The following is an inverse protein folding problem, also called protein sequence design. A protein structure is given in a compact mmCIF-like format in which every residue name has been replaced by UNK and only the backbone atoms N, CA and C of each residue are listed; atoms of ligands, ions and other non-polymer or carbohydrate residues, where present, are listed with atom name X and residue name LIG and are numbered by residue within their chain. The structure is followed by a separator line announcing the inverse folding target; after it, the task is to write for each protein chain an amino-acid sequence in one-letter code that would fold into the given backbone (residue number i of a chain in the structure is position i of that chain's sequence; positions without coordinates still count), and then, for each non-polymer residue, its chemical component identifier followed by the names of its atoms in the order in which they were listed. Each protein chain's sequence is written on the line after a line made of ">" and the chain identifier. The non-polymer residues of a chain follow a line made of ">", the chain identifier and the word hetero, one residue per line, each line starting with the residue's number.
data_IF_342220297189
#
_entry.id   IF_342220297189
#
_cell.length_a   1.000
_cell.length_b   1.000
_cell.length_c   1.000
_cell.angle_alpha   90.00
_cell.angle_beta   90.00
_cell.angle_gamma   90.00
#
_symmetry.space_group_name_H-M   'P 1'
#
loop_
_entity.id
_entity.type
_entity.pdbx_description
1 polymer ?
#
# COMPACT_ATOMS: atom_id res chain seq x y z
N UNK A 1 -46.20 15.74 -19.41
CA UNK A 1 -45.92 15.14 -18.06
C UNK A 1 -44.70 14.60 -17.72
N UNK A 2 -43.53 15.04 -17.95
CA UNK A 2 -42.31 15.05 -17.25
C UNK A 2 -41.92 14.38 -15.95
N UNK A 3 -41.59 13.75 -15.57
CA UNK A 3 -40.39 13.77 -14.97
C UNK A 3 -39.20 13.03 -15.19
N UNK A 4 -38.16 14.13 -15.44
CA UNK A 4 -36.63 13.75 -15.59
C UNK A 4 -36.07 13.69 -14.81
N UNK A 5 -35.51 12.10 -14.83
CA UNK A 5 -34.33 11.63 -13.94
C UNK A 5 -33.02 12.14 -14.25
N UNK A 6 -32.02 12.94 -13.10
CA UNK A 6 -31.06 13.94 -13.72
C UNK A 6 -30.48 13.52 -14.32
N UNK A 7 -29.55 13.45 -15.38
CA UNK A 7 -28.64 13.25 -16.22
C UNK A 7 -27.27 13.65 -15.77
N UNK A 8 -27.17 14.05 -14.49
CA UNK A 8 -26.22 14.31 -13.41
C UNK A 8 -25.33 13.20 -12.41
N UNK A 9 -26.38 12.09 -12.55
CA UNK A 9 -25.96 10.98 -11.51
C UNK A 9 -24.93 10.11 -11.88
N UNK A 10 -25.13 10.01 -13.97
CA UNK A 10 -24.41 8.96 -14.78
C UNK A 10 -23.40 9.17 -15.03
N UNK A 11 -22.45 10.42 -15.00
CA UNK A 11 -21.58 11.06 -15.24
C UNK A 11 -20.81 10.99 -13.85
N UNK A 12 -20.87 11.19 -12.79
CA UNK A 12 -20.37 10.78 -11.72
C UNK A 12 -19.83 9.08 -10.91
N UNK A 13 -20.09 8.63 -11.68
CA UNK A 13 -20.06 7.13 -11.67
C UNK A 13 -19.28 6.71 -12.52
N UNK A 14 -18.56 7.57 -13.52
CA UNK A 14 -17.95 7.43 -14.71
C UNK A 14 -16.63 7.99 -14.47
N UNK A 15 -16.86 9.38 -13.60
CA UNK A 15 -15.63 9.73 -12.87
C UNK A 15 -14.86 8.84 -11.97
N UNK A 16 -15.33 8.21 -11.59
CA UNK A 16 -14.78 7.41 -10.15
C UNK A 16 -14.58 6.07 -10.82
N UNK A 17 -14.96 5.51 -11.61
CA UNK A 17 -14.20 4.98 -12.76
C UNK A 17 -13.33 4.79 -13.36
N UNK A 18 -12.99 6.32 -14.13
CA UNK A 18 -12.28 6.66 -14.78
C UNK A 18 -10.75 6.55 -13.54
N UNK A 19 -10.86 7.11 -12.46
CA UNK A 19 -9.81 7.28 -11.72
C UNK A 19 -9.18 6.07 -10.93
N UNK A 20 -10.35 4.75 -11.02
CA UNK A 20 -9.45 3.19 -10.80
C UNK A 20 -8.90 3.00 -12.00
N UNK A 21 -9.34 3.09 -12.82
CA UNK A 21 -9.05 2.20 -14.21
C UNK A 21 -7.64 3.29 -14.72
N UNK A 22 -7.39 4.32 -14.48
CA UNK A 22 -6.24 5.28 -14.34
C UNK A 22 -5.12 4.73 -13.75
N UNK A 23 -5.74 4.44 -12.38
CA UNK A 23 -4.73 3.45 -11.71
C UNK A 23 -3.90 2.20 -11.94
N UNK A 24 -5.24 1.87 -12.78
CA UNK A 24 -4.20 0.34 -13.32
C UNK A 24 -3.77 0.24 -14.74
N UNK A 25 -4.09 1.75 -15.59
CA UNK A 25 -3.65 1.56 -16.77
C UNK A 25 -2.17 1.76 -17.33
N UNK A 26 -1.12 2.47 -15.90
CA UNK A 26 0.05 2.75 -16.37
C UNK A 26 0.92 1.56 -15.88
N UNK A 27 1.15 0.24 -16.39
CA UNK A 27 1.93 -0.28 -16.19
C UNK A 27 1.97 -1.62 -17.30
N UNK A 28 2.38 -0.74 -18.81
CA UNK A 28 2.80 -1.43 -19.97
C UNK A 28 4.47 -1.87 -19.67
N UNK A 29 4.41 -2.51 -18.70
CA UNK A 29 6.55 -3.04 -18.83
C UNK A 29 6.87 -4.06 -20.04
N UNK A 30 7.25 -3.65 -20.52
CA UNK A 30 8.75 -4.49 -21.28
C UNK A 30 8.95 -5.79 -20.58
N UNK A 31 9.27 -6.59 -21.06
CA UNK A 31 9.60 -7.75 -20.20
C UNK A 31 11.27 -7.06 -20.13
N UNK A 32 11.88 -7.85 -18.66
CA UNK A 32 12.70 -7.61 -18.46
C UNK A 32 13.59 -8.12 -18.86
N UNK A 33 14.90 -7.56 -19.55
CA UNK A 33 16.22 -8.53 -19.37
C UNK A 33 17.00 -9.55 -18.60
N UNK A 34 16.94 -9.22 -17.04
CA UNK A 34 16.97 -9.20 -16.15
C UNK A 34 15.98 -9.71 -15.28
N UNK A 35 16.53 -10.87 -14.48
CA UNK A 35 15.18 -11.70 -13.50
C UNK A 35 15.66 -11.67 -12.23
N UNK A 36 14.91 -11.22 -11.26
CA UNK A 36 15.83 -11.50 -9.69
C UNK A 36 15.00 -12.62 -9.14
N UNK A 37 15.25 -13.65 -8.68
CA UNK A 37 14.53 -14.81 -8.15
C UNK A 37 13.23 -14.12 -6.71
N UNK A 38 13.89 -13.22 -5.86
CA UNK A 38 13.51 -12.51 -4.83
C UNK A 38 14.01 -11.01 -4.74
N UNK A 39 12.81 -10.32 -4.97
CA UNK A 39 12.95 -8.60 -4.67
C UNK A 39 13.04 -8.51 -3.56
N UNK A 40 12.69 -9.06 -2.89
CA UNK A 40 12.39 -8.40 -1.17
C UNK A 40 13.33 -9.89 -0.37
N UNK A 41 13.94 -9.26 0.64
CA UNK A 41 15.10 -10.55 1.63
C UNK A 41 14.76 -9.70 2.72
N UNK A 42 14.26 -10.57 3.57
CA UNK A 42 14.92 -10.14 5.31
C UNK A 42 15.34 -11.13 5.67
N UNK A 43 16.85 -10.43 6.82
CA UNK A 43 17.20 -10.81 7.27
C UNK A 43 18.10 -10.50 8.63
N UNK A 44 18.65 -11.14 9.64
CA UNK A 44 18.88 -11.02 10.81
C UNK A 44 20.33 -10.38 10.86
N UNK A 45 20.43 -9.60 11.27
CA UNK A 45 21.99 -8.99 11.95
C UNK A 45 22.67 -10.07 11.95
N UNK A 46 23.87 -10.14 11.18
CA UNK A 46 25.13 -11.29 11.16
C UNK A 46 24.53 -12.44 10.33
N UNK A 47 23.38 -12.42 10.18
CA UNK A 47 22.72 -13.71 9.29
C UNK A 47 22.95 -13.44 7.52
N UNK A 48 23.31 -14.78 7.13
CA UNK A 48 23.46 -14.87 5.48
C UNK A 48 22.00 -15.06 4.71
N UNK A 49 21.69 -14.06 4.13
CA UNK A 49 20.83 -14.90 2.68
C UNK A 49 21.05 -15.05 1.01
N UNK A 50 20.42 -15.65 0.35
CA UNK A 50 21.24 -15.92 -0.76
C UNK A 50 20.19 -15.34 -1.85
N UNK A 51 20.37 -14.81 -3.00
CA UNK A 51 19.23 -14.48 -3.82
C UNK A 51 20.12 -14.91 -5.36
N UNK A 52 18.86 -15.29 -6.37
CA UNK A 52 19.18 -15.63 -7.88
C UNK A 52 19.62 -14.52 -8.83
N UNK A 53 20.60 -14.03 -9.42
CA UNK A 53 19.97 -12.80 -10.50
C UNK A 53 20.03 -13.93 -11.79
N UNK A 54 18.77 -13.79 -12.77
CA UNK A 54 18.95 -15.00 -14.21
C UNK A 54 19.20 -14.13 -15.19
N UNK A 55 19.67 -14.52 -16.04
CA UNK A 55 20.01 -13.12 -17.63
C UNK A 55 19.27 -14.60 -18.35
N UNK A 56 18.28 -13.82 -18.92
CA UNK A 56 17.39 -14.33 -20.48
C UNK A 56 17.59 -14.38 -21.45
N UNK A 57 18.26 -13.50 -21.51
CA UNK A 57 18.48 -12.98 -23.12
C UNK A 57 20.02 -13.13 -23.59
N UNK A 58 20.40 -13.73 -24.59
CA UNK A 58 21.62 -14.02 -25.27
C UNK A 58 22.31 -12.27 -25.15
N UNK A 59 23.58 -12.76 -24.81
CA UNK A 59 24.73 -11.77 -24.53
C UNK A 59 25.32 -11.30 -25.93
N UNK A 60 25.34 -10.28 -26.45
CA UNK A 60 26.41 -10.17 -27.80
C UNK A 60 27.54 -9.71 -27.50
N UNK A 61 28.18 -8.78 -26.33
CA UNK A 61 29.29 -8.02 -26.02
C UNK A 61 30.04 -8.57 -24.64
N UNK A 62 31.31 -9.07 -24.69
CA UNK A 62 31.54 -8.75 -22.97
C UNK A 62 31.03 -7.71 -22.19
N UNK A 63 30.23 -7.96 -21.49
CA UNK A 63 29.42 -7.11 -20.12
C UNK A 63 30.15 -7.89 -18.77
N UNK A 64 29.34 -6.92 -17.82
CA UNK A 64 29.29 -7.20 -16.78
C UNK A 64 28.36 -6.61 -15.72
N UNK A 65 27.82 -7.77 -14.79
CA UNK A 65 26.64 -6.94 -13.97
C UNK A 65 27.62 -6.89 -12.76
N UNK A 66 27.43 -5.14 -12.75
CA UNK A 66 27.33 -4.39 -11.73
C UNK A 66 26.49 -4.61 -10.28
N UNK A 67 26.44 -4.87 -9.42
CA UNK A 67 25.57 -4.98 -7.93
C UNK A 67 25.71 -4.01 -6.82
N UNK A 68 25.28 -2.87 -7.17
CA UNK A 68 25.30 -1.84 -6.14
C UNK A 68 24.65 -1.56 -5.23
N UNK A 69 25.28 -1.39 -4.12
CA UNK A 69 24.44 -1.25 -2.30
C UNK A 69 24.28 0.56 -2.61
N UNK A 70 23.13 0.54 -2.07
CA UNK A 70 22.90 2.07 -1.77
C UNK A 70 23.63 2.32 -0.05
N UNK A 71 24.24 1.14 0.52
CA UNK A 71 24.77 1.80 1.86
C UNK A 71 25.28 -0.10 1.87
N UNK A 72 26.82 0.07 2.02
CA UNK A 72 27.66 -0.86 2.51
C UNK A 72 28.33 -0.92 3.95
N UNK A 73 27.42 0.17 4.51
CA UNK A 73 27.85 -0.67 6.11
C UNK A 73 26.43 -1.36 6.95
N UNK A 74 25.17 -1.62 5.69
CA UNK A 74 23.92 -2.49 6.25
C UNK A 74 24.54 -3.60 5.92
N UNK A 75 24.67 -4.00 4.66
CA UNK A 75 25.01 -5.02 4.00
C UNK A 75 26.40 -5.33 3.66
N UNK A 76 27.09 -6.85 3.63
CA UNK A 76 28.12 -7.05 2.98
C UNK A 76 27.90 -7.66 1.30
N UNK A 77 27.66 -8.20 0.44
CA UNK A 77 27.91 -9.04 -0.87
C UNK A 77 29.41 -9.62 -0.69
N UNK A 78 28.95 -11.30 -0.98
CA UNK A 78 30.10 -11.75 -1.60
C UNK A 78 30.56 -11.22 -2.80
N UNK A 79 30.01 -10.99 -3.60
CA UNK A 79 30.37 -10.54 -4.99
C UNK A 79 29.52 -9.31 -5.68
N UNK A 80 30.41 -8.28 -5.62
CA UNK A 80 30.19 -7.27 -6.52
C UNK A 80 29.76 -6.83 -7.85
N UNK A 81 31.02 -7.87 -8.63
CA UNK A 81 30.90 -7.58 -10.10
C UNK A 81 31.09 -8.92 -10.73
N UNK A 82 30.03 -9.69 -11.67
CA UNK A 82 29.83 -10.90 -12.21
C UNK A 82 30.21 -10.46 -13.56
N UNK A 83 31.61 -11.39 -14.67
CA UNK A 83 31.81 -10.91 -15.77
C UNK A 83 30.54 -12.10 -16.64
N UNK A 84 29.87 -11.29 -17.68
CA UNK A 84 29.09 -12.06 -18.67
C UNK A 84 30.46 -11.99 -19.99
N UNK A 85 30.44 -13.47 -20.06
CA UNK A 85 31.11 -13.77 -21.79
C UNK A 85 29.77 -13.97 -22.61
N UNK A 86 30.25 -13.42 -24.01
CA UNK A 86 29.57 -13.60 -25.67
C UNK A 86 28.91 -15.03 -25.47
N UNK A 87 27.96 -15.15 -26.34
CA UNK A 87 26.87 -16.26 -26.54
C UNK A 87 27.14 -17.16 -25.19
N UNK A 88 26.67 -16.90 -24.29
CA UNK A 88 26.14 -17.45 -22.95
C UNK A 88 24.55 -17.14 -22.69
N UNK A 89 24.29 -18.34 -22.87
CA UNK A 89 22.55 -18.99 -22.52
C UNK A 89 22.28 -19.34 -21.60
N UNK A 90 21.15 -18.35 -21.07
CA UNK A 90 20.53 -18.69 -19.34
C UNK A 90 21.71 -19.26 -18.48
N UNK A 91 21.96 -18.18 -17.82
CA UNK A 91 22.88 -18.18 -16.41
C UNK A 91 21.86 -17.75 -15.52
N UNK A 92 22.37 -18.34 -13.92
CA UNK A 92 21.62 -18.22 -12.61
C UNK A 92 22.78 -17.97 -12.29
N UNK A 93 23.28 -16.80 -11.19
CA UNK A 93 24.10 -16.84 -10.23
C UNK A 93 23.76 -16.53 -9.14
N UNK A 94 24.09 -17.20 -8.08
CA UNK A 94 23.44 -17.25 -6.59
C UNK A 94 24.83 -16.51 -5.75
N UNK A 95 24.11 -14.76 -5.25
CA UNK A 95 25.17 -14.38 -4.54
C UNK A 95 24.28 -13.97 -3.35
N UNK A 96 25.58 -14.13 -2.07
CA UNK A 96 25.42 -14.37 -1.11
C UNK A 96 25.37 -12.78 -0.47
N UNK A 97 24.32 -12.50 0.38
CA UNK A 97 24.24 -11.40 1.27
C UNK A 97 24.65 -11.31 2.78
N UNK A 98 25.36 -11.01 3.57
CA UNK A 98 25.32 -10.44 5.03
C UNK A 98 24.84 -9.26 5.55
N UNK A 99 23.83 -9.39 6.60
CA UNK A 99 23.62 -8.74 7.61
C UNK A 99 24.77 -7.47 7.98
N UNK A 100 24.99 -6.62 8.43
CA UNK A 100 26.21 -5.98 8.90
C UNK A 100 25.35 -5.27 9.71
N UNK A 101 24.64 -4.43 9.67
CA UNK A 101 23.87 -3.44 10.89
C UNK A 101 22.27 -3.02 10.59
N UNK A 102 21.66 -3.10 11.65
CA UNK A 102 20.22 -3.42 11.42
C UNK A 102 20.11 -2.26 10.74
N UNK A 103 18.50 -1.82 10.00
CA UNK A 103 18.16 -1.14 8.62
C UNK A 103 18.25 -1.88 7.21
N UNK A 104 17.59 -0.94 6.51
CA UNK A 104 16.79 -1.74 4.93
C UNK A 104 18.49 -0.85 4.12
N UNK A 105 18.68 -2.19 3.27
CA UNK A 105 19.14 -1.71 2.19
C UNK A 105 18.79 -1.86 0.56
N UNK A 106 19.04 -1.20 -0.41
CA UNK A 106 18.58 -1.79 -1.90
C UNK A 106 19.95 -1.71 -2.36
N UNK A 107 19.56 -3.46 -2.72
CA UNK A 107 20.55 -3.72 -4.23
C UNK A 107 20.38 -3.25 -5.52
N UNK A 108 20.93 -2.71 -6.34
CA UNK A 108 20.58 -2.51 -7.85
C UNK A 108 21.57 -3.18 -8.67
N UNK A 109 20.68 -3.96 -9.42
CA UNK A 109 21.80 -4.77 -10.48
C UNK A 109 21.87 -3.98 -11.77
N UNK A 110 22.87 -3.40 -12.37
CA UNK A 110 22.80 -2.74 -13.36
C UNK A 110 24.33 -3.93 -14.88
N UNK A 111 23.72 -3.43 -15.91
CA UNK A 111 24.58 -4.37 -16.95
C UNK A 111 25.61 -3.08 -17.29
N UNK A 112 26.75 -3.57 -17.39
CA UNK A 112 27.99 -2.58 -17.78
C UNK A 112 28.44 -3.15 -19.33
N UNK A 113 28.57 -2.41 -20.58
CA UNK A 113 28.03 -0.81 -20.96
C UNK A 113 26.56 -1.34 -20.87
N UNK A 114 25.92 -0.04 -20.88
CA UNK A 114 24.51 0.17 -20.48
C UNK A 114 23.53 0.22 -21.22
N UNK A 115 24.13 -0.27 -22.93
CA UNK A 115 23.54 0.38 -24.00
C UNK A 115 22.29 -0.66 -24.85
N UNK A 116 21.79 -1.78 -23.86
CA UNK A 116 20.50 -2.48 -24.24
C UNK A 116 19.54 -2.81 -23.64
N UNK A 117 19.28 -2.81 -22.72
CA UNK A 117 18.26 -2.93 -21.55
C UNK A 117 18.70 -2.86 -19.91
N UNK A 118 17.77 -1.18 -19.98
CA UNK A 118 17.50 -0.39 -18.71
C UNK A 118 16.43 -0.94 -18.25
N UNK A 119 16.15 -2.06 -17.45
CA UNK A 119 15.33 -2.57 -16.12
C UNK A 119 16.34 -2.64 -14.79
N UNK A 120 16.90 -1.27 -14.82
CA UNK A 120 17.17 -2.10 -12.74
C UNK A 120 16.26 -2.73 -12.06
N UNK A 121 16.62 -3.80 -11.83
CA UNK A 121 16.19 -4.85 -10.91
C UNK A 121 16.49 -4.57 -9.56
N UNK A 122 15.70 -3.62 -9.05
CA UNK A 122 15.74 -3.18 -7.55
C UNK A 122 16.01 -4.81 -6.35
N UNK A 123 16.80 -4.70 -5.22
CA UNK A 123 16.44 -6.17 -4.32
C UNK A 123 16.46 -4.91 -3.19
N UNK A 124 15.30 -5.43 -2.28
CA UNK A 124 15.26 -4.52 -1.16
C UNK A 124 15.31 -5.45 -0.11
N UNK A 125 16.30 -5.19 0.51
CA UNK A 125 16.54 -6.03 1.90
C UNK A 125 16.07 -5.37 2.99
N UNK A 126 15.71 -5.95 3.67
CA UNK A 126 15.93 -5.89 5.32
C UNK A 126 16.49 -6.52 6.38
N UNK A 127 17.13 -5.92 7.24
CA UNK A 127 18.14 -6.38 8.20
C UNK A 127 17.34 -6.03 9.83
N UNK A 128 16.87 -6.79 9.78
CA UNK A 128 16.19 -6.97 11.55
C UNK A 128 17.44 -7.44 12.29
N UNK A 129 17.52 -6.42 13.88
CA UNK A 129 18.00 -5.94 15.08
C UNK A 129 17.65 -6.92 16.06
N UNK A 130 15.98 -7.96 16.22
CA UNK A 130 15.72 -8.94 17.12
C UNK A 130 14.66 -9.57 17.02
N UNK A 131 14.73 -10.73 15.99
CA UNK A 131 13.31 -11.60 15.49
C UNK A 131 12.34 -11.79 16.41
N UNK A 132 13.00 -11.61 17.80
CA UNK A 132 11.59 -11.74 19.21
C UNK A 132 10.81 -10.59 18.66
N UNK A 133 11.08 -9.36 18.34
CA UNK A 133 10.43 -7.76 18.45
C UNK A 133 9.62 -8.22 17.14
N UNK A 134 10.37 -8.59 15.97
CA UNK A 134 9.67 -8.70 14.72
C UNK A 134 8.25 -9.89 15.23
N UNK A 135 8.44 -10.84 15.67
CA UNK A 135 7.81 -12.59 15.81
C UNK A 135 6.38 -11.61 16.48
N UNK A 136 7.09 -11.13 17.34
CA UNK A 136 6.00 -10.37 18.59
C UNK A 136 5.17 -9.26 17.91
N UNK A 137 5.83 -8.26 17.20
CA UNK A 137 5.00 -7.37 16.27
C UNK A 137 4.15 -8.08 15.38
N UNK A 138 4.47 -9.03 14.76
CA UNK A 138 3.43 -9.61 13.46
C UNK A 138 2.22 -10.60 14.74
N UNK A 139 3.13 -10.77 15.73
CA UNK A 139 1.55 -11.87 16.68
C UNK A 139 0.51 -11.20 16.68
N UNK A 140 1.23 -10.01 17.47
CA UNK A 140 0.41 -8.87 18.24
C UNK A 140 -0.57 -8.31 16.59
N UNK A 141 0.02 -7.92 16.03
CA UNK A 141 -0.78 -7.62 14.49
C UNK A 141 -1.95 -9.04 13.99
N UNK A 142 -1.54 -9.70 14.07
CA UNK A 142 -2.77 -10.77 13.71
C UNK A 142 -3.76 -11.50 14.86
N UNK A 143 -3.39 -10.98 16.25
CA UNK A 143 -4.17 -10.74 16.91
C UNK A 143 -5.43 -9.69 17.40
N UNK A 144 -4.95 -8.55 16.49
CA UNK A 144 -5.32 -7.60 16.19
C UNK A 144 -6.76 -7.04 15.34
N UNK A 145 -5.87 -7.55 14.51
CA UNK A 145 -7.01 -8.33 12.87
C UNK A 145 -8.26 -9.34 13.17
N UNK A 146 -7.82 -10.06 14.11
CA UNK A 146 -8.85 -10.94 14.54
C UNK A 146 -9.69 -10.55 15.44
N UNK A 147 -9.28 -9.88 16.40
CA UNK A 147 -10.58 -9.25 17.45
C UNK A 147 -10.69 -8.58 16.69
N UNK A 148 -10.15 -7.67 15.62
CA UNK A 148 -11.34 -6.37 14.94
C UNK A 148 -12.08 -6.93 14.29
N UNK A 149 -12.01 -8.31 13.36
CA UNK A 149 -12.51 -9.03 12.60
C UNK A 149 -13.96 -9.37 13.39
N UNK A 150 -13.28 -10.32 14.19
CA UNK A 150 -14.79 -10.74 15.33
C UNK A 150 -15.76 -9.78 15.79
N UNK A 151 -15.26 -8.29 15.86
CA UNK A 151 -16.22 -7.22 16.41
C UNK A 151 -17.20 -6.63 15.21
N UNK A 152 -17.12 -6.61 13.90
CA UNK A 152 -17.63 -5.85 12.86
C UNK A 152 -18.79 -6.85 12.93
N UNK A 153 -18.76 -8.31 12.94
CA UNK A 153 -19.80 -8.96 12.32
C UNK A 153 -21.22 -9.20 13.31
N UNK A 154 -20.93 -9.17 14.37
CA UNK A 154 -22.13 -8.92 15.69
C UNK A 154 -23.25 -7.82 14.76
N UNK A 155 -22.69 -6.60 14.23
CA UNK A 155 -23.27 -5.40 13.59
C UNK A 155 -24.21 -6.23 12.51
N UNK A 156 -23.63 -6.80 11.62
CA UNK A 156 -24.08 -7.18 10.22
C UNK A 156 -25.30 -8.41 10.58
N UNK A 157 -24.64 -9.31 11.73
CA UNK A 157 -25.49 -10.16 11.89
C UNK A 157 -27.09 -9.52 12.43
N UNK A 158 -26.68 -8.74 13.27
CA UNK A 158 -28.32 -8.06 13.55
C UNK A 158 -29.03 -7.43 12.89
N UNK A 159 -28.53 -6.84 11.52
CA UNK A 159 -28.91 -5.61 10.67
C UNK A 159 -29.58 -6.87 9.47
N UNK A 160 -28.92 -8.39 9.51
CA UNK A 160 -29.60 -9.15 8.68
C UNK A 160 -31.00 -9.67 9.67
N UNK A 161 -30.59 -10.35 10.79
CA UNK A 161 -31.93 -10.76 11.72
C UNK A 161 -32.42 -9.98 11.90
N UNK A 162 -32.61 -8.54 11.82
CA UNK A 162 -33.95 -7.51 12.13
C UNK A 162 -34.56 -7.37 11.33
N UNK A 163 -33.66 -7.34 10.17
CA UNK A 163 -34.40 -6.72 8.48
C UNK A 163 -34.41 -5.11 9.05
N UNK A 164 -33.57 -4.35 9.74
CA UNK A 164 -33.72 -3.36 10.32
C UNK A 164 -32.16 -2.79 10.42
N UNK A 165 -32.12 -1.51 9.90
CA UNK A 165 -30.63 -0.85 10.67
C UNK A 165 -31.04 0.26 11.51
N UNK A 166 -31.94 0.48 12.21
CA UNK A 166 -32.48 1.52 12.98
C UNK A 166 -31.78 1.29 14.31
N UNK A 167 -30.93 2.39 14.52
CA UNK A 167 -30.01 2.37 15.51
C UNK A 167 -28.56 2.36 15.57
N UNK A 168 -28.50 2.14 13.94
CA UNK A 168 -27.18 2.40 13.49
C UNK A 168 -26.75 3.55 13.07
N UNK A 169 -25.35 4.03 13.78
CA UNK A 169 -25.23 5.96 13.29
C UNK A 169 -24.57 5.56 12.14
N UNK A 170 -25.23 6.24 11.06
CA UNK A 170 -25.23 6.74 9.94
C UNK A 170 -23.60 7.53 9.63
N UNK A 171 -23.53 8.38 10.41
CA UNK A 171 -22.72 9.72 10.37
C UNK A 171 -20.84 8.57 10.53
N UNK A 172 -20.86 7.73 11.90
CA UNK A 172 -19.74 6.93 11.92
C UNK A 172 -19.67 6.23 10.80
N UNK A 173 -20.70 5.41 9.61
CA UNK A 173 -20.47 4.39 9.19
C UNK A 173 -19.79 5.21 7.94
N UNK A 174 -20.74 6.52 7.71
CA UNK A 174 -20.01 7.31 6.03
C UNK A 174 -18.73 7.41 6.65
N UNK A 175 -17.84 7.50 7.92
CA UNK A 175 -16.75 8.36 8.42
C UNK A 175 -16.09 6.92 8.54
N UNK A 176 -16.21 5.93 8.61
CA UNK A 176 -16.01 4.57 8.59
C UNK A 176 -15.27 4.55 7.60
N UNK A 177 -16.00 4.56 5.88
CA UNK A 177 -15.83 4.02 4.50
C UNK A 177 -14.32 4.84 4.31
N UNK A 178 -14.89 5.95 4.51
CA UNK A 178 -13.69 7.13 4.01
C UNK A 178 -12.33 6.84 4.70
N UNK A 179 -12.25 6.56 6.16
CA UNK A 179 -11.26 6.36 6.76
C UNK A 179 -10.55 4.81 6.52
N UNK A 180 -11.38 3.85 6.27
CA UNK A 180 -10.81 2.57 6.38
C UNK A 180 -10.39 2.48 4.45
N UNK A 181 -10.81 3.01 3.27
CA UNK A 181 -10.68 3.31 1.73
C UNK A 181 -8.98 3.34 1.94
N UNK A 182 -9.29 4.77 2.62
CA UNK A 182 -8.06 5.73 2.60
C UNK A 182 -6.94 4.64 3.46
N UNK A 183 -7.39 4.17 4.20
CA UNK A 183 -6.03 3.30 4.79
C UNK A 183 -5.71 2.17 3.90
N UNK A 184 -6.32 1.37 3.25
CA UNK A 184 -6.52 0.30 2.46
C UNK A 184 -5.13 0.69 1.20
N UNK A 185 -6.28 2.62 0.76
CA UNK A 185 -5.08 2.98 -0.71
C UNK A 185 -3.80 3.37 0.26
N UNK A 186 -3.15 3.78 1.40
CA UNK A 186 -2.03 3.86 2.12
C UNK A 186 -1.24 2.24 2.43
N UNK A 187 -1.59 1.60 2.82
CA UNK A 187 -1.44 -0.07 2.93
C UNK A 187 -1.07 -0.88 1.72
N UNK A 188 -1.76 -0.56 0.69
CA UNK A 188 -2.00 -1.32 -0.81
C UNK A 188 -1.03 -0.90 -1.24
N UNK A 189 -0.68 0.86 -1.56
CA UNK A 189 0.11 1.53 -2.19
C UNK A 189 1.82 1.21 -1.77
N UNK A 190 1.59 0.89 -0.53
CA UNK A 190 3.33 1.02 0.50
C UNK A 190 3.88 -0.73 0.11
N UNK A 191 2.43 -1.55 0.49
CA UNK A 191 2.96 -2.72 -0.02
C UNK A 191 2.81 -3.33 -1.54
N UNK A 192 2.60 -2.52 -2.31
CA UNK A 192 2.82 -3.06 -3.65
C UNK A 192 3.88 -2.50 -5.08
N UNK A 193 3.49 -0.94 -4.59
CA UNK A 193 4.13 -0.28 -5.53
C UNK A 193 5.82 -0.41 -5.08
N UNK A 194 6.59 -0.85 -5.80
CA UNK A 194 8.33 -0.28 -6.03
C UNK A 194 8.43 1.29 -5.97
N UNK A 195 7.71 2.12 -7.03
CA UNK A 195 7.91 3.10 -6.90
C UNK A 195 7.51 4.01 -5.06
N UNK A 196 6.50 3.70 -4.85
CA UNK A 196 6.47 4.42 -3.61
C UNK A 196 7.13 3.80 -2.60
N UNK A 197 7.96 3.00 -2.23
CA UNK A 197 9.04 1.81 -1.49
C UNK A 197 10.29 2.83 -1.98
N UNK A 198 10.48 3.21 -3.22
CA UNK A 198 11.71 3.95 -3.61
C UNK A 198 11.85 5.37 -3.42
N UNK A 199 10.62 6.26 -3.36
CA UNK A 199 10.19 7.50 -3.24
C UNK A 199 9.92 7.36 -1.91
N UNK A 200 9.85 6.21 -0.55
CA UNK A 200 10.64 6.07 0.56
C UNK A 200 11.72 6.15 1.17
N UNK A 201 12.38 5.45 0.46
CA UNK A 201 13.63 5.00 1.04
C UNK A 201 14.81 6.45 0.59
N UNK A 202 14.30 7.50 -0.29
CA UNK A 202 15.25 7.80 -0.92
C UNK A 202 15.11 9.28 0.54
N UNK A 203 14.12 9.90 0.64
CA UNK A 203 13.19 10.78 1.83
C UNK A 203 14.11 9.55 3.33
N UNK A 204 13.96 8.44 3.47
CA UNK A 204 14.13 7.79 5.08
C UNK A 204 14.77 6.78 4.26
N UNK A 205 16.36 7.17 4.11
CA UNK A 205 17.28 6.01 4.11
C UNK A 205 17.68 5.19 5.20
N UNK A 206 16.97 5.63 6.19
CA UNK A 206 17.26 4.27 7.57
C UNK A 206 16.23 3.57 7.89
N UNK A 207 15.22 4.42 7.52
CA UNK A 207 13.88 3.21 8.06
C UNK A 207 13.15 2.30 7.27
N UNK A 208 12.03 1.60 7.94
CA UNK A 208 11.78 0.70 7.16
C UNK A 208 10.37 1.07 6.88
N UNK A 209 9.77 -0.33 5.91
CA UNK A 209 8.78 0.23 5.80
C UNK A 209 7.71 0.00 6.55
N UNK A 210 6.91 1.56 6.79
CA UNK A 210 5.93 1.45 7.70
C UNK A 210 4.70 0.75 8.04
N UNK A 211 4.98 -0.40 7.20
CA UNK A 211 3.62 -1.04 6.44
C UNK A 211 3.81 -2.38 6.75
N UNK A 212 2.77 -3.65 7.31
CA UNK A 212 2.95 -4.76 7.90
C UNK A 212 1.90 -5.22 6.98
N UNK A 213 1.70 -6.93 6.72
CA UNK A 213 0.80 -7.70 5.79
C UNK A 213 -0.42 -7.30 6.58
N UNK A 214 -0.67 -7.92 7.77
CA UNK A 214 -1.49 -7.36 8.91
C UNK A 214 -2.42 -6.23 8.80
N UNK A 215 -1.71 -4.95 8.33
CA UNK A 215 -2.33 -3.68 8.18
C UNK A 215 -3.39 -3.92 6.78
N UNK A 216 -2.55 -4.29 5.81
CA UNK A 216 -3.16 -4.87 4.52
C UNK A 216 -4.39 -5.37 4.49
N UNK A 217 -4.32 -6.34 5.06
CA UNK A 217 -5.75 -7.47 5.33
C UNK A 217 -6.74 -6.66 6.20
N UNK A 218 -6.18 -5.92 7.27
CA UNK A 218 -7.30 -5.27 8.10
C UNK A 218 -7.79 -4.11 7.60
N UNK A 219 -7.16 -3.49 7.11
CA UNK A 219 -7.70 -2.08 6.65
C UNK A 219 -8.94 -2.11 4.75
N UNK A 220 -8.39 -3.72 4.33
CA UNK A 220 -9.41 -3.78 2.87
C UNK A 220 -10.15 -4.30 3.67
N UNK A 221 -10.32 -5.49 4.63
CA UNK A 221 -11.62 -6.43 5.22
C UNK A 221 -12.24 -5.50 5.93
N UNK A 222 -12.07 -4.35 6.40
CA UNK A 222 -12.48 -3.15 7.17
C UNK A 222 -13.68 -3.03 6.31
N UNK A 223 -12.67 -2.02 5.06
CA UNK A 223 -13.10 -2.01 3.88
C UNK A 223 -14.65 -2.70 3.27
N UNK A 224 -14.56 -3.99 3.21
CA UNK A 224 -15.43 -4.61 2.63
C UNK A 224 -16.77 -4.89 3.42
N UNK A 225 -16.74 -5.03 4.73
CA UNK A 225 -17.30 -5.22 5.95
C UNK A 225 -18.59 -3.79 6.01
N UNK A 226 -17.63 -2.58 5.93
CA UNK A 226 -18.45 -1.40 6.14
C UNK A 226 -19.09 -1.21 4.70
N UNK A 227 -18.61 -1.70 3.86
CA UNK A 227 -19.48 -1.87 2.33
C UNK A 227 -20.46 -2.84 2.31
N UNK A 228 -20.24 -3.73 3.46
CA UNK A 228 -21.97 -4.91 3.38
C UNK A 228 -22.39 -3.98 3.96
N UNK A 229 -21.73 -3.34 5.33
CA UNK A 229 -23.20 -2.46 6.15
C UNK A 229 -23.74 -1.42 5.07
N UNK A 230 -23.45 -0.71 4.69
CA UNK A 230 -23.83 0.33 3.80
C UNK A 230 -24.95 -0.11 2.81
N UNK A 231 -24.56 -1.33 1.90
CA UNK A 231 -25.16 -2.17 1.00
C UNK A 231 -26.85 -2.31 2.25
N UNK A 232 -26.29 -3.25 3.08
CA UNK A 232 -27.84 -3.64 4.31
C UNK A 232 -28.47 -2.28 4.60
N UNK A 233 -27.80 -1.02 4.63
CA UNK A 233 -28.66 0.35 4.55
C UNK A 233 -29.61 0.59 3.82
N UNK A 234 -29.14 0.14 2.25
CA UNK A 234 -30.01 0.54 1.35
C UNK A 234 -30.98 -0.21 0.81
N UNK A 235 -31.02 -1.22 1.82
CA UNK A 235 -32.23 -2.64 1.34
C UNK A 235 -33.39 -2.79 2.85
N UNK A 236 -32.73 -2.51 3.80
CA UNK A 236 -32.93 -2.78 4.92
C UNK A 236 -33.85 -1.38 5.73
N UNK A 237 -35.04 -1.24 6.19
CA UNK A 237 -35.71 -0.39 7.33
C UNK A 237 -34.67 0.67 8.12
N UNK A 238 -34.41 1.70 7.92
CA UNK A 238 -33.41 2.59 8.01
C UNK A 238 -34.49 3.96 9.00
N UNK A 239 -35.78 3.84 9.05
CA UNK A 239 -36.70 4.92 9.25
C UNK A 239 -36.08 6.12 8.57
N UNK A 240 -36.52 7.25 9.34
CA UNK A 240 -36.17 8.62 9.05
C UNK A 240 -34.45 8.58 9.31
N UNK A 241 -33.53 8.36 9.29
CA UNK A 241 -32.08 8.13 9.82
C UNK A 241 -31.60 8.32 8.82
N UNK A 242 -30.59 9.59 8.89
CA UNK A 242 -29.99 10.18 7.79
C UNK A 242 -28.47 9.85 8.26
N UNK A 243 -27.51 10.59 7.39
CA UNK A 243 -25.95 10.78 7.63
C UNK A 243 -26.44 12.76 7.81
N UNK A 244 -26.03 13.16 9.01
CA UNK A 244 -26.32 14.60 9.15
C UNK A 244 -25.64 15.22 8.58
N UNK A 245 -25.97 16.67 8.50
CA UNK A 245 -25.59 18.04 7.32
C UNK A 245 -23.69 18.19 8.11
N UNK A 246 -23.47 18.23 9.23
CA UNK A 246 -22.41 18.00 9.56
C UNK A 246 -21.47 16.97 9.52
N UNK A 247 -21.95 15.90 9.64
CA UNK A 247 -20.78 14.58 8.59
C UNK A 247 -21.02 14.97 7.01
N UNK A 248 -21.76 14.83 6.23
CA UNK A 248 -21.70 15.59 5.15
C UNK A 248 -20.61 16.99 4.80
N UNK A 249 -21.07 17.82 5.36
CA UNK A 249 -19.93 18.76 5.16
C UNK A 249 -18.28 18.38 5.72
N UNK A 250 -18.04 17.89 6.52
CA UNK A 250 -16.85 17.42 6.87
C UNK A 250 -16.04 15.76 6.07
N UNK A 251 -17.31 15.03 5.27
CA UNK A 251 -16.70 14.13 4.43
C UNK A 251 -16.63 14.85 3.26
N UNK A 252 -17.03 16.20 2.44
CA UNK A 252 -17.62 16.66 1.77
C UNK A 252 -15.71 17.38 1.10
N UNK A 253 -15.17 17.87 2.70
CA UNK A 253 -14.08 18.69 2.72
C UNK A 253 -13.36 17.52 2.64
N UNK A 254 -13.22 16.45 3.54
CA UNK A 254 -11.96 16.04 3.25
C UNK A 254 -11.72 15.10 1.45
N UNK A 255 -13.27 14.98 0.84
CA UNK A 255 -13.17 14.84 -0.30
C UNK A 255 -12.55 16.01 -1.41
N UNK A 256 -12.83 16.90 -1.16
CA UNK A 256 -12.26 18.25 -1.88
C UNK A 256 -10.89 18.11 -1.75
N UNK A 257 -10.37 18.34 -0.49
CA UNK A 257 -9.18 18.55 -0.16
C UNK A 257 -8.21 17.01 -1.17
N UNK A 258 -8.49 16.08 -0.67
CA UNK A 258 -8.05 14.88 -1.47
C UNK A 258 -7.89 14.92 -2.99
N UNK A 259 -8.70 15.87 -3.34
CA UNK A 259 -8.75 15.94 -4.98
C UNK A 259 -7.88 17.36 -5.07
N UNK A 260 -8.08 17.79 -4.09
CA UNK A 260 -6.37 19.19 -4.96
C UNK A 260 -5.54 18.43 -4.65
N UNK A 261 -4.75 17.64 -3.50
CA UNK A 261 -3.65 16.98 -3.06
C UNK A 261 -3.49 16.14 -4.92
N UNK A 262 -4.52 15.54 -4.99
CA UNK A 262 -4.39 14.12 -6.31
C UNK A 262 -3.43 15.14 -7.03
N UNK A 263 -4.56 16.39 -7.64
CA UNK A 263 -4.31 17.63 -8.44
C UNK A 263 -2.61 17.79 -8.68
N UNK A 264 -2.09 18.27 -7.59
CA UNK A 264 -1.30 18.42 -7.00
C UNK A 264 0.55 17.25 -7.81
N UNK A 265 -0.73 16.27 -7.63
CA UNK A 265 0.68 15.06 -7.68
C UNK A 265 0.27 14.53 -9.53
N UNK A 266 -0.68 14.76 -10.03
CA UNK A 266 -0.62 14.79 -11.59
C UNK A 266 -0.15 16.11 -12.30
N UNK A 267 0.34 16.82 -11.54
CA UNK A 267 0.69 18.35 -12.54
C UNK A 267 2.43 18.11 -11.61
N UNK A 268 2.71 16.74 -11.27
CA UNK A 268 4.56 16.60 -10.82
C UNK A 268 4.54 17.27 -10.13
N UNK A 269 3.51 18.01 -9.13
CA UNK A 269 4.40 19.45 -8.00
C UNK A 269 4.43 18.22 -6.99
N UNK A 270 3.66 17.20 -6.60
CA UNK A 270 3.69 16.11 -5.36
C UNK A 270 3.68 14.77 -5.95
N UNK A 271 4.76 14.08 -5.38
CA UNK A 271 4.78 12.62 -5.49
C UNK A 271 3.45 11.74 -5.18
N UNK A 272 3.45 10.82 -5.47
CA UNK A 272 2.34 9.59 -5.10
C UNK A 272 2.75 9.14 -3.65
N UNK A 273 3.94 8.75 -3.54
CA UNK A 273 4.09 8.68 -1.72
C UNK A 273 3.38 9.79 -0.58
N UNK A 274 3.33 11.31 -1.46
CA UNK A 274 2.89 12.18 -0.63
C UNK A 274 1.26 12.25 -0.62
N UNK A 275 0.67 12.07 -1.44
CA UNK A 275 -0.93 11.99 -1.76
C UNK A 275 -1.53 10.22 -0.89
N UNK A 276 -0.71 9.36 -0.71
CA UNK A 276 -0.96 8.73 0.35
C UNK A 276 -0.60 8.74 1.75
N UNK A 277 0.35 10.01 2.05
CA UNK A 277 0.67 9.80 3.44
C UNK A 277 -0.66 10.86 3.57
N UNK A 278 -1.00 11.72 3.14
CA UNK A 278 -2.09 12.54 3.11
C UNK A 278 -3.31 11.49 3.39
N UNK A 279 -3.73 10.83 2.20
CA UNK A 279 -4.56 9.31 2.82
C UNK A 279 -4.57 9.06 4.39
N UNK A 280 -3.50 8.69 4.55
CA UNK A 280 -3.01 8.74 6.22
C UNK A 280 -3.22 9.85 7.14
N UNK A 281 -2.80 10.60 6.80
CA UNK A 281 -3.19 11.86 7.83
C UNK A 281 -4.73 11.97 8.07
N UNK A 282 -5.71 11.94 7.06
CA UNK A 282 -7.22 11.91 6.97
C UNK A 282 -7.64 10.94 7.74
N UNK A 283 -7.38 9.80 7.18
CA UNK A 283 -7.82 8.67 8.31
C UNK A 283 -7.75 9.02 9.59
N UNK A 284 -6.54 9.14 10.37
CA UNK A 284 -5.86 9.77 11.65
C UNK A 284 -6.65 10.85 12.13
N UNK A 285 -7.10 12.38 10.97
CA UNK A 285 -8.23 12.83 11.74
C UNK A 285 -9.14 12.38 11.85
N UNK A 286 -10.13 11.41 10.97
CA UNK A 286 -11.02 11.29 10.77
C UNK A 286 -11.62 9.88 12.09
N UNK A 287 -10.51 9.10 12.68
CA UNK A 287 -10.63 8.52 14.29
C UNK A 287 -10.71 9.32 15.16
N UNK A 288 -9.82 10.61 14.79
CA UNK A 288 -9.72 11.22 16.33
C UNK A 288 -11.36 11.97 16.34
N UNK A 289 -11.57 12.52 15.26
CA UNK A 289 -13.61 13.23 15.29
C UNK A 289 -14.27 12.22 15.71
N UNK A 290 -14.03 10.89 15.27
CA UNK A 290 -15.43 9.96 15.67
C UNK A 290 -15.39 9.95 17.32
N UNK A 291 -13.85 9.74 17.64
CA UNK A 291 -13.86 9.15 19.22
C UNK A 291 -13.83 10.44 20.49
N UNK A 292 -13.11 11.70 20.04
CA UNK A 292 -13.72 13.19 21.01
C UNK A 292 -14.85 13.26 21.63
N UNK A 293 -15.94 12.71 20.96
CA UNK A 293 -17.32 13.23 21.10
C UNK A 293 -18.21 12.38 21.87
N UNK A 294 -17.44 11.01 21.85
CA UNK A 294 -17.67 9.64 23.02
C UNK A 294 -17.09 10.19 24.15
N UNK A 295 -15.41 10.56 24.51
CA UNK A 295 -14.75 10.95 25.46
C UNK A 295 -15.16 12.02 25.97
N UNK A 296 -16.08 13.29 25.37
CA UNK A 296 -15.79 14.58 26.33
C UNK A 296 -17.40 14.63 26.33
N UNK A 297 -18.01 13.60 25.80
CA UNK A 297 -19.94 13.43 26.40
C UNK A 297 -20.36 14.85 25.54
N UNK A 298 -19.96 15.83 24.41
CA UNK A 298 -20.34 16.53 23.53
C UNK A 298 -20.70 16.07 22.00
N UNK A 299 -22.26 16.04 22.36
CA UNK A 299 -23.16 15.69 21.06
C UNK A 299 -22.84 16.93 20.30
N UNK A 300 -22.95 16.72 19.29
CA UNK A 300 -22.98 17.58 17.75
C UNK A 300 -23.83 17.35 17.15
#
# INVERSE_FOLDING_TARGET
>A
MVCDMPHALKGRKLFICTLVILFCAEIKANAPCLFISNPDITLLYTDKAYFSIIVNTPIQNESSIVINVNHDKVLSLDKTVIPLHPNMSSNTWNITITGKHPGNAILTATLNPAEQCIQSSAIHVAVEKDLRLGIASDVIGWIYFTAWTVSFYPQIYTNYKKKSVIGLNFDFLGLNIIGFFLYSLYNLGFYSSSLIQEQFFERNIHSAIPVQLNDVFFSTHATLVTLVTIFQCTIYERGTQRVSMGARFLMLTYFLYLSGVLGFVMFHTLEWIDFLNQCSHVKLTITLVKYIPQMTGMVF
#
